data_IF_213317520134
#
_entry.id   IF_213317520134
#
_cell.length_a   1.000
_cell.length_b   1.000
_cell.length_c   1.000
_cell.angle_alpha   90.00
_cell.angle_beta   90.00
_cell.angle_gamma   90.00
#
_symmetry.space_group_name_H-M   'P 1'
#
loop_
_entity.id
_entity.type
_entity.pdbx_description
1 polymer ?
#
# COMPACT_ATOMS: atom_id res chain seq x y z
N UNK A 1 17.93 13.02 -19.03
CA UNK A 1 17.50 12.02 -19.23
C UNK A 1 16.34 11.94 -18.18
N UNK A 2 15.03 12.28 -19.07
CA UNK A 2 14.18 12.21 -18.15
C UNK A 2 13.35 10.77 -18.30
N UNK A 3 13.18 10.38 -16.95
CA UNK A 3 12.71 8.93 -16.41
C UNK A 3 10.80 9.52 -16.77
N UNK A 4 10.36 9.29 -17.81
CA UNK A 4 8.94 9.03 -17.89
C UNK A 4 8.41 7.80 -17.26
N UNK A 5 8.54 8.02 -15.98
CA UNK A 5 7.37 6.57 -15.22
C UNK A 5 6.53 6.89 -15.85
N UNK A 6 5.60 5.99 -16.61
CA UNK A 6 4.40 5.80 -16.81
C UNK A 6 3.80 5.21 -16.21
N UNK A 7 3.02 5.55 -15.24
CA UNK A 7 2.31 4.82 -13.94
C UNK A 7 1.19 4.54 -14.88
N UNK A 8 1.47 3.55 -15.87
CA UNK A 8 -0.28 2.88 -16.61
C UNK A 8 -0.64 1.52 -15.59
N UNK A 9 -1.35 2.01 -14.74
CA UNK A 9 -2.96 1.26 -14.78
C UNK A 9 -3.82 2.27 -13.96
N UNK A 10 -4.23 3.59 -14.02
CA UNK A 10 -5.92 3.77 -13.40
C UNK A 10 -6.69 2.96 -13.89
N UNK A 11 -7.02 1.83 -13.13
CA UNK A 11 -7.88 0.63 -13.25
C UNK A 11 -8.83 1.58 -11.72
N UNK A 12 -9.59 2.33 -12.47
CA UNK A 12 -10.86 2.50 -11.04
C UNK A 12 -11.49 1.27 -10.62
N UNK A 13 -10.90 0.45 -9.83
CA UNK A 13 -11.85 -1.44 -9.22
C UNK A 13 -12.55 -0.30 -8.24
N UNK A 14 -13.77 -0.12 -8.22
CA UNK A 14 -14.73 0.42 -7.44
C UNK A 14 -14.89 -0.26 -7.22
N UNK A 15 -15.00 -1.87 -6.13
CA UNK A 15 -15.17 -2.39 -5.44
C UNK A 15 -13.94 -2.70 -4.63
N UNK A 16 -12.97 -2.30 -4.57
CA UNK A 16 -11.81 -2.77 -3.79
C UNK A 16 -12.06 -1.68 -2.01
N UNK A 17 -11.92 -2.14 -1.07
CA UNK A 17 -11.84 -1.39 -0.27
C UNK A 17 -11.08 -0.01 0.26
N UNK A 18 -9.74 -0.22 -0.41
CA UNK A 18 -8.24 0.68 -0.57
C UNK A 18 -8.30 0.76 -2.07
N UNK A 19 -7.48 2.09 -2.51
CA UNK A 19 -6.83 2.20 -3.48
C UNK A 19 -5.55 2.98 -3.52
N UNK A 20 -4.81 2.30 -4.98
CA UNK A 20 -3.90 3.21 -5.06
C UNK A 20 -3.42 4.46 -4.70
N UNK A 21 -2.54 4.48 -4.08
CA UNK A 21 -2.23 6.11 -3.17
C UNK A 21 -2.86 6.45 -2.13
N UNK A 22 -4.29 5.68 -1.57
CA UNK A 22 -4.55 5.65 -0.06
C UNK A 22 -3.42 5.53 0.89
N UNK A 23 -3.57 6.43 1.75
CA UNK A 23 -2.52 6.73 3.34
C UNK A 23 -3.49 5.74 3.80
N UNK A 24 -2.62 4.85 4.66
CA UNK A 24 -2.71 3.28 5.30
C UNK A 24 -1.90 3.69 6.51
N UNK A 25 -2.61 3.15 7.66
CA UNK A 25 -1.54 2.47 8.94
C UNK A 25 -1.86 1.11 9.13
N UNK A 26 -0.39 0.12 9.40
CA UNK A 26 -0.91 -1.26 9.69
C UNK A 26 -1.26 -1.46 10.95
N UNK A 27 -2.20 -2.37 11.39
CA UNK A 27 -2.62 -2.99 12.54
C UNK A 27 -2.19 -4.14 13.42
N UNK A 28 -2.05 -4.56 12.64
CA UNK A 28 -0.51 -5.77 13.42
C UNK A 28 0.71 -5.80 12.63
N UNK A 29 1.80 -6.10 13.30
CA UNK A 29 3.24 -6.23 12.48
C UNK A 29 3.12 -7.11 11.24
N UNK A 30 3.85 -6.28 10.05
CA UNK A 30 4.09 -7.24 8.79
C UNK A 30 5.47 -7.14 9.07
N UNK A 31 5.82 -8.64 7.86
CA UNK A 31 7.72 -8.49 7.33
C UNK A 31 7.52 -7.51 5.67
N UNK A 32 8.45 -6.87 5.65
CA UNK A 32 8.58 -6.29 4.27
C UNK A 32 9.05 -7.66 3.33
N UNK A 33 8.73 -7.75 1.67
CA UNK A 33 9.25 -8.77 0.80
C UNK A 33 11.07 -8.67 1.37
N UNK A 34 11.74 -7.88 1.69
CA UNK A 34 12.73 -8.06 2.02
C UNK A 34 13.17 -8.79 3.44
N UNK A 35 12.75 -8.67 4.11
CA UNK A 35 12.20 -9.49 5.25
C UNK A 35 12.97 -8.27 6.57
N UNK A 36 12.61 -7.18 6.62
CA UNK A 36 12.24 -6.15 7.59
C UNK A 36 11.18 -6.29 8.46
N UNK A 37 10.78 -6.37 9.40
CA UNK A 37 9.59 -6.29 10.46
C UNK A 37 9.22 -4.87 10.91
N UNK A 38 7.87 -4.39 10.33
CA UNK A 38 7.32 -3.14 10.19
C UNK A 38 6.14 -3.62 11.29
N UNK A 39 6.17 -2.80 12.65
CA UNK A 39 5.81 -2.48 13.50
C UNK A 39 4.02 -2.15 13.71
N UNK A 40 3.09 -2.97 14.29
CA UNK A 40 1.60 -1.95 13.50
C UNK A 40 1.79 -0.57 14.44
N UNK A 41 1.21 0.16 13.71
CA UNK A 41 0.66 1.67 14.00
C UNK A 41 1.11 2.42 13.23
N UNK A 42 2.22 1.66 12.13
CA UNK A 42 3.07 2.29 10.92
C UNK A 42 2.59 2.81 9.88
N UNK A 43 2.51 3.81 9.39
CA UNK A 43 1.96 4.45 8.58
C UNK A 43 2.58 4.16 7.22
N UNK A 44 2.08 4.07 6.05
CA UNK A 44 2.21 3.40 4.96
C UNK A 44 1.80 4.15 3.63
N UNK A 45 1.42 3.89 2.26
CA UNK A 45 1.00 4.25 1.40
C UNK A 45 0.89 2.58 0.25
N UNK A 46 -0.50 2.87 -0.25
CA UNK A 46 -0.90 1.57 -1.26
C UNK A 46 -0.30 2.16 -2.30
N UNK A 47 0.88 1.22 -2.83
CA UNK A 47 1.51 1.55 -4.59
C UNK A 47 1.00 0.39 -5.40
N UNK A 48 0.35 -0.18 -4.82
CA UNK A 48 -0.41 -1.81 -5.41
C UNK A 48 -1.55 -2.55 -5.28
N UNK A 49 -2.87 -2.37 -5.61
CA UNK A 49 -3.37 -3.70 -5.70
C UNK A 49 -3.69 -5.24 -6.70
N UNK A 50 -3.75 -6.12 -5.53
CA UNK A 50 -3.63 -7.45 -5.74
C UNK A 50 -5.11 -7.83 -6.04
N UNK A 51 -5.05 -8.37 -6.92
CA UNK A 51 -6.50 -9.68 -7.58
C UNK A 51 -7.77 -8.76 -7.12
N UNK A 52 -8.03 -7.35 -7.61
CA UNK A 52 -8.83 -6.34 -7.18
C UNK A 52 -9.27 -6.07 -5.59
N UNK A 53 -8.19 -6.15 -5.24
CA UNK A 53 -8.24 -6.33 -3.52
C UNK A 53 -8.26 -7.52 -2.50
N UNK A 54 -7.75 -8.79 -2.90
CA UNK A 54 -7.06 -9.62 -2.18
C UNK A 54 -5.78 -9.24 -1.15
N UNK A 55 -5.78 -8.61 -1.62
CA UNK A 55 -4.07 -8.03 -0.62
C UNK A 55 -3.55 -6.19 -1.26
N UNK A 56 -2.88 -5.87 -0.56
CA UNK A 56 -2.44 -4.89 -1.20
C UNK A 56 -0.73 -4.38 -0.84
N UNK A 57 -0.16 -4.18 -1.83
CA UNK A 57 0.90 -3.59 -2.15
C UNK A 57 1.40 -2.16 -1.19
N UNK A 58 2.04 -1.86 0.32
CA UNK A 58 2.11 -0.90 1.08
C UNK A 58 3.93 -0.31 1.62
N UNK A 59 3.68 0.55 0.22
CA UNK A 59 5.34 1.36 0.41
C UNK A 59 5.33 2.07 1.64
N UNK A 60 6.63 1.87 2.88
CA UNK A 60 6.52 2.40 4.33
C UNK A 60 7.84 2.93 3.64
N UNK A 61 8.18 4.41 4.51
CA UNK A 61 8.90 5.18 5.29
C UNK A 61 10.17 4.75 4.84
N UNK A 62 10.30 4.50 5.77
CA UNK A 62 11.40 3.44 6.57
C UNK A 62 11.04 2.24 6.69
N UNK A 63 12.06 1.36 6.36
CA UNK A 63 13.28 1.67 5.81
C UNK A 63 13.10 1.86 4.85
N UNK A 64 14.50 3.08 3.85
CA UNK A 64 13.87 3.01 2.73
C UNK A 64 13.57 1.77 1.63
N UNK A 65 12.51 2.12 0.77
CA UNK A 65 11.84 1.12 -0.18
C UNK A 65 11.25 0.04 0.58
N UNK A 66 10.98 0.42 1.46
CA UNK A 66 9.70 -1.27 2.69
C UNK A 66 8.89 -1.48 2.14
N UNK A 67 8.68 -2.48 1.09
CA UNK A 67 7.20 -2.74 1.20
C UNK A 67 6.74 -4.01 1.23
N UNK A 68 5.54 -4.16 1.48
CA UNK A 68 4.61 -5.48 2.12
C UNK A 68 3.68 -5.66 1.44
N UNK A 69 3.42 -6.89 1.23
CA UNK A 69 2.13 -7.63 1.23
C UNK A 69 1.35 -7.85 2.22
N UNK A 70 0.38 -6.82 1.83
CA UNK A 70 -0.30 -6.34 3.33
C UNK A 70 -2.03 -7.09 3.33
N UNK A 71 -2.91 -7.90 3.95
CA UNK A 71 -4.13 -8.16 4.11
C UNK A 71 -5.08 -7.42 3.87
N UNK A 72 -6.30 -6.86 3.73
CA UNK A 72 -7.37 -5.92 4.14
C UNK A 72 -7.94 -5.65 5.34
N UNK A 73 -7.58 -6.46 6.53
CA UNK A 73 -7.88 -6.91 7.74
C UNK A 73 -6.93 -5.98 8.57
N UNK A 74 -5.72 -5.95 7.86
CA UNK A 74 -4.81 -5.31 8.59
C UNK A 74 -4.38 -4.38 8.06
N UNK A 75 -4.97 -3.38 7.40
CA UNK A 75 -5.16 -2.22 7.37
C UNK A 75 -6.26 -0.81 7.67
N UNK A 76 -5.84 0.02 7.77
CA UNK A 76 -7.06 1.14 8.02
C UNK A 76 -6.79 2.11 7.38
N UNK A 77 -7.09 2.70 6.67
CA UNK A 77 -6.98 4.02 5.77
C UNK A 77 -6.84 5.37 6.56
N UNK A 78 -6.05 6.06 6.54
CA UNK A 78 -5.77 7.07 7.35
C UNK A 78 -5.86 8.13 6.30
N UNK A 79 -5.43 8.32 5.44
CA UNK A 79 -5.56 8.63 4.27
C UNK A 79 -6.14 8.74 2.47
N UNK A 80 -5.34 9.23 1.81
CA UNK A 80 -6.20 9.32 0.61
C UNK A 80 -7.08 8.43 0.27
N UNK A 81 -8.87 8.92 0.22
CA UNK A 81 -9.11 8.94 -1.19
C UNK A 81 -10.41 10.41 -1.45
N UNK A 82 -10.16 11.32 -2.08
CA UNK A 82 -11.47 11.97 -2.43
C UNK A 82 -11.08 12.49 -4.01
N UNK A 83 -12.23 12.82 -5.35
CA UNK A 83 -12.81 12.26 -6.34
C UNK A 83 -11.84 12.52 -7.83
#
# INVERSE_FOLDING_TARGET
>A
MSVDFSYLLRKEDTGATFRDLDDVVVLAPVVTDDGDPIPAGTEGTIVGVWKGGEAFFVEFPEPAGALATVLPVDLRRTGRHTP
#
